data_IF_097556942236
#
_entry.id   IF_097556942236
#
_cell.length_a   1.000
_cell.length_b   1.000
_cell.length_c   1.000
_cell.angle_alpha   90.00
_cell.angle_beta   90.00
_cell.angle_gamma   90.00
#
_symmetry.space_group_name_H-M   'P 1'
#
loop_
_entity.id
_entity.type
_entity.pdbx_description
1 polymer ?
#
# COMPACT_ATOMS: atom_id res chain seq x y z
N UNK A 1 7.61 -12.04 0.37
CA UNK A 1 5.93 -11.50 0.33
C UNK A 1 5.54 -10.99 1.95
N UNK A 2 5.18 -9.95 1.68
CA UNK A 2 4.48 -9.49 2.61
C UNK A 2 2.89 -9.69 3.17
N UNK A 3 2.46 -10.14 4.07
CA UNK A 3 1.02 -10.23 4.32
C UNK A 3 1.14 -9.54 5.58
N UNK A 4 0.24 -8.49 6.24
CA UNK A 4 0.17 -8.27 7.72
C UNK A 4 -1.45 -8.72 7.62
N UNK A 5 -1.33 -9.04 8.86
CA UNK A 5 -2.44 -9.35 9.33
C UNK A 5 -2.36 -8.46 10.77
N UNK A 6 -3.34 -8.05 10.88
CA UNK A 6 -4.00 -7.15 12.37
C UNK A 6 -4.93 -8.14 13.49
N UNK A 7 -4.36 -8.70 14.08
CA UNK A 7 -5.20 -9.68 15.19
C UNK A 7 -5.20 -9.28 16.33
N UNK A 8 -6.25 -9.00 16.83
CA UNK A 8 -6.83 -9.03 18.12
C UNK A 8 -5.16 -8.42 19.23
N UNK A 9 -4.78 -7.57 19.12
CA UNK A 9 -3.59 -7.35 19.97
C UNK A 9 -2.04 -7.50 19.88
N UNK A 10 -2.11 -8.36 18.15
CA UNK A 10 -0.60 -8.55 17.43
C UNK A 10 -0.56 -8.25 16.14
N UNK A 11 0.52 -7.88 15.40
CA UNK A 11 0.81 -7.78 13.95
C UNK A 11 1.50 -9.22 13.71
N UNK A 12 1.14 -9.71 12.40
CA UNK A 12 1.92 -10.90 12.13
C UNK A 12 2.44 -10.78 10.84
N UNK A 13 3.17 -10.56 10.29
CA UNK A 13 3.29 -11.03 8.99
C UNK A 13 3.74 -12.28 8.70
N UNK A 14 3.49 -13.05 7.38
CA UNK A 14 3.26 -14.35 7.24
C UNK A 14 4.50 -14.70 6.93
N UNK A 15 5.84 -14.04 6.48
CA UNK A 15 6.71 -14.05 6.24
C UNK A 15 7.64 -13.60 7.14
N UNK A 16 7.54 -13.18 8.47
CA UNK A 16 8.75 -12.86 9.88
C UNK A 16 8.90 -11.99 9.45
N UNK A 17 8.73 -11.10 8.61
CA UNK A 17 9.05 -9.51 9.07
C UNK A 17 9.12 -8.88 10.17
N UNK A 18 9.83 -8.32 10.93
CA UNK A 18 9.55 -7.87 11.80
C UNK A 18 9.38 -6.07 11.39
N UNK A 19 7.93 -5.45 12.20
CA UNK A 19 7.53 -4.47 12.15
C UNK A 19 7.84 -3.35 13.40
N UNK A 20 8.18 -2.02 13.24
CA UNK A 20 8.05 -1.25 13.74
C UNK A 20 6.45 -0.67 13.80
N UNK A 21 5.73 -0.86 15.18
CA UNK A 21 5.09 -0.69 15.04
C UNK A 21 4.66 1.13 16.06
N UNK A 22 4.29 1.73 15.10
CA UNK A 22 3.92 3.08 15.94
C UNK A 22 2.67 3.64 15.76
N UNK A 23 1.95 3.91 17.31
CA UNK A 23 0.58 4.28 17.49
C UNK A 23 -0.24 3.06 16.54
N UNK A 24 -0.09 2.56 15.75
CA UNK A 24 -1.41 1.37 15.10
C UNK A 24 -1.87 0.85 16.48
N UNK A 25 -3.41 0.48 16.74
CA UNK A 25 -4.60 0.15 17.29
C UNK A 25 -5.46 -0.99 16.46
N UNK A 26 -5.81 -2.33 17.49
CA UNK A 26 -6.56 -2.68 16.34
C UNK A 26 -8.60 -2.98 16.73
N UNK A 27 -8.89 -2.53 15.41
CA UNK A 27 -10.09 -2.51 15.70
C UNK A 27 -11.22 -3.79 15.30
N UNK A 28 -12.01 -4.39 16.55
CA UNK A 28 -12.67 -5.66 16.14
C UNK A 28 -13.99 -5.14 15.64
N UNK A 29 -14.42 -3.87 16.13
CA UNK A 29 -15.92 -3.16 15.10
C UNK A 29 -15.76 -2.67 13.91
N UNK A 30 -15.37 -1.73 13.47
CA UNK A 30 -14.90 -1.73 11.78
C UNK A 30 -13.38 -2.67 11.35
N UNK A 31 -14.01 -3.59 10.25
CA UNK A 31 -13.16 -4.60 10.05
C UNK A 31 -14.02 -5.13 8.43
N UNK A 32 -12.74 -5.64 7.70
CA UNK A 32 -13.43 -6.26 5.99
C UNK A 32 -13.20 -7.33 6.73
N UNK A 33 -12.52 -8.07 6.69
CA UNK A 33 -12.52 -9.67 7.13
C UNK A 33 -11.87 -10.19 8.65
N UNK A 34 -12.15 -11.19 9.27
CA UNK A 34 -11.41 -11.84 10.18
C UNK A 34 -12.05 -11.29 11.38
N UNK A 35 -11.15 -11.07 12.52
CA UNK A 35 -11.36 -10.72 13.51
C UNK A 35 -11.13 -9.37 13.90
N UNK A 36 -10.50 -8.51 13.17
CA UNK A 36 -9.76 -7.27 13.36
C UNK A 36 -9.01 -6.61 12.41
N UNK A 37 -9.13 -5.46 11.72
CA UNK A 37 -8.38 -4.34 11.13
C UNK A 37 -7.62 -3.59 12.05
N UNK A 38 -6.62 -2.95 11.17
CA UNK A 38 -5.28 -1.90 11.70
C UNK A 38 -5.86 -0.81 11.76
N UNK A 39 -6.07 -0.07 12.98
CA UNK A 39 -6.58 1.03 12.64
C UNK A 39 -5.42 2.54 12.95
N UNK A 40 -5.45 3.47 11.95
CA UNK A 40 -4.20 4.67 11.49
C UNK A 40 -5.06 5.47 11.94
N UNK A 41 -4.39 6.32 13.25
CA UNK A 41 -4.43 7.77 13.32
C UNK A 41 -4.70 9.05 12.60
N UNK A 42 -3.48 8.91 11.35
CA UNK A 42 -2.95 9.80 10.65
C UNK A 42 -1.94 10.36 11.55
N UNK A 43 -1.15 9.38 12.57
CA UNK A 43 -0.23 9.51 13.45
C UNK A 43 0.81 8.16 13.46
N UNK A 44 -0.13 7.64 13.10
CA UNK A 44 0.02 5.82 13.19
C UNK A 44 1.10 5.09 12.06
N UNK A 45 1.81 4.78 12.27
CA UNK A 45 2.59 3.45 11.03
C UNK A 45 3.09 2.34 11.28
N UNK A 46 3.23 1.83 10.35
CA UNK A 46 4.50 0.64 10.22
C UNK A 46 5.23 1.06 9.71
N UNK A 47 6.54 0.78 10.41
CA UNK A 47 8.15 0.74 9.66
C UNK A 47 8.86 -0.48 9.79
N UNK A 48 8.97 -1.49 8.51
CA UNK A 48 10.17 -1.85 7.97
C UNK A 48 11.45 -1.80 7.23
N UNK A 49 12.37 -2.52 7.46
CA UNK A 49 14.07 -1.93 6.66
C UNK A 49 14.30 -3.66 6.43
N UNK A 50 14.18 -3.65 4.81
CA UNK A 50 13.89 -5.08 4.35
C UNK A 50 15.00 -4.46 2.86
N UNK A 51 15.81 -5.71 2.37
CA UNK A 51 16.49 -5.92 0.94
C UNK A 51 14.93 -6.45 0.08
N UNK A 52 13.63 -7.73 0.69
CA UNK A 52 12.86 -7.34 0.61
C UNK A 52 12.07 -6.68 -0.45
N UNK A 53 12.39 -4.75 -0.12
CA UNK A 53 11.29 -3.97 -0.88
C UNK A 53 12.19 -4.02 -1.98
N UNK A 54 13.19 -4.11 -2.33
CA UNK A 54 14.45 -3.20 -3.49
C UNK A 54 13.84 -4.53 -4.33
N UNK A 55 12.42 -3.78 -5.45
CA UNK A 55 11.80 -4.85 -6.60
C UNK A 55 12.82 -4.55 -8.07
N UNK A 56 13.66 -3.69 -7.90
CA UNK A 56 14.05 -3.71 -9.13
C UNK A 56 13.33 -2.81 -9.98
N UNK A 57 13.12 -4.08 -11.44
CA UNK A 57 12.68 -3.68 -12.71
C UNK A 57 11.63 -5.12 -12.75
N UNK A 58 11.61 -5.67 -11.47
CA UNK A 58 10.41 -6.99 -11.26
C UNK A 58 9.23 -6.59 -11.04
N UNK A 59 8.28 -7.42 -11.50
CA UNK A 59 7.09 -7.48 -11.12
C UNK A 59 6.46 -7.50 -9.27
N UNK A 60 5.60 -6.45 -8.99
CA UNK A 60 5.18 -6.96 -8.06
C UNK A 60 3.31 -6.10 -7.85
N UNK A 61 3.09 -6.36 -6.84
CA UNK A 61 1.35 -5.76 -6.45
C UNK A 61 1.47 -5.49 -5.16
N UNK A 62 1.40 -4.27 -4.87
CA UNK A 62 0.90 -3.73 -3.23
C UNK A 62 -0.13 -3.67 -2.98
N UNK A 63 -0.73 -4.07 -2.32
CA UNK A 63 -2.36 -4.09 -2.24
C UNK A 63 -3.13 -4.00 -0.86
N UNK A 64 -4.21 -3.07 -0.41
CA UNK A 64 -5.09 -3.62 1.18
C UNK A 64 -6.28 -3.00 0.55
N UNK A 65 -7.55 -4.04 1.40
CA UNK A 65 -8.41 -2.64 1.89
C UNK A 65 -8.76 -1.43 2.59
N UNK A 66 -9.30 -0.59 2.63
CA UNK A 66 -9.52 0.75 3.39
C UNK A 66 -10.47 0.83 3.48
N UNK A 67 -10.96 1.85 4.71
CA UNK A 67 -12.02 2.35 4.76
C UNK A 67 -11.12 3.52 5.36
N UNK A 68 -11.60 4.55 4.56
CA UNK A 68 -11.37 6.32 5.76
C UNK A 68 -12.58 6.80 5.54
N UNK A 69 -12.71 7.96 6.04
CA UNK A 69 -13.74 9.18 6.07
C UNK A 69 -13.28 10.10 4.66
N UNK A 70 -11.70 9.95 5.11
CA UNK A 70 -11.19 11.18 4.05
C UNK A 70 -10.49 9.92 3.26
N UNK A 71 -11.51 9.52 1.85
CA UNK A 71 -11.07 9.05 0.53
C UNK A 71 -10.26 9.69 -0.21
N UNK A 72 -9.92 11.24 -0.16
CA UNK A 72 -9.53 12.05 -1.40
C UNK A 72 -7.93 12.56 -1.09
N UNK A 73 -7.48 12.07 -0.29
CA UNK A 73 -6.41 12.02 0.19
C UNK A 73 -5.68 11.41 1.24
N UNK A 74 -4.38 10.33 1.03
CA UNK A 74 -3.54 9.63 1.98
C UNK A 74 -2.90 8.42 1.48
N UNK A 75 -1.74 8.23 2.58
CA UNK A 75 -0.79 7.28 1.88
C UNK A 75 -0.87 5.81 2.87
N UNK A 76 -0.75 4.91 1.78
CA UNK A 76 -1.63 3.69 1.60
C UNK A 76 -0.17 3.16 2.34
N UNK A 77 0.63 3.05 1.16
CA UNK A 77 1.86 2.40 1.13
C UNK A 77 3.23 3.32 0.40
N UNK A 78 4.22 2.92 0.82
CA UNK A 78 5.23 3.79 0.21
C UNK A 78 6.32 3.11 0.48
N UNK A 79 7.26 2.61 -0.16
CA UNK A 79 8.62 1.98 -0.48
C UNK A 79 9.90 2.92 -0.77
N UNK A 80 9.61 4.22 -0.10
CA UNK A 80 10.67 5.08 0.06
C UNK A 80 11.72 5.64 1.24
N UNK A 81 12.37 6.09 1.17
CA UNK A 81 13.47 7.02 1.79
C UNK A 81 12.58 8.07 1.06
N UNK A 82 11.62 9.18 1.32
CA UNK A 82 11.65 10.11 0.29
C UNK A 82 12.39 11.00 0.28
N UNK A 83 13.54 11.21 1.55
CA UNK A 83 14.83 12.27 1.63
C UNK A 83 15.85 11.34 0.71
N UNK A 84 16.21 10.53 0.55
CA UNK A 84 17.57 9.89 0.86
C UNK A 84 18.03 9.40 -0.90
N UNK A 85 17.38 9.85 -1.88
CA UNK A 85 17.94 9.80 -3.59
C UNK A 85 16.93 8.41 -3.87
N UNK A 86 16.57 7.24 -2.82
CA UNK A 86 16.19 5.93 -3.35
C UNK A 86 14.41 5.87 -4.23
N UNK A 87 14.51 5.61 -5.03
CA UNK A 87 13.19 5.27 -6.01
C UNK A 87 12.76 4.13 -5.35
N UNK A 88 11.58 4.74 -5.03
CA UNK A 88 10.43 3.19 -4.35
C UNK A 88 9.41 3.47 -4.57
N UNK A 89 7.57 2.93 -4.45
CA UNK A 89 6.81 3.26 -5.04
C UNK A 89 6.01 3.70 -3.71
N UNK A 90 4.93 4.72 -4.48
CA UNK A 90 3.96 5.15 -3.19
C UNK A 90 2.63 5.00 -4.23
N UNK A 91 1.93 4.33 -2.83
CA UNK A 91 0.19 4.22 -3.18
C UNK A 91 -0.56 5.39 -2.52
N UNK A 92 -1.30 5.50 -2.96
CA UNK A 92 -2.42 6.77 -2.73
C UNK A 92 -3.68 6.98 -3.58
N UNK A 93 -4.64 7.50 -2.27
CA UNK A 93 -6.36 7.48 -2.98
C UNK A 93 -6.32 8.65 -4.28
N UNK A 94 -5.24 9.57 -4.55
CA UNK A 94 -5.45 10.24 -5.76
C UNK A 94 -4.28 10.12 -6.98
N UNK A 95 -3.27 9.67 -6.26
CA UNK A 95 -2.26 9.11 -7.25
C UNK A 95 -1.49 7.81 -6.82
N UNK A 96 -0.97 7.80 -7.44
CA UNK A 96 0.48 6.50 -7.37
C UNK A 96 1.63 6.48 -8.38
N UNK A 97 2.75 6.38 -8.02
CA UNK A 97 3.63 6.63 -8.61
C UNK A 97 5.76 5.05 -8.24
N UNK A 98 6.40 5.07 -9.10
CA UNK A 98 7.71 4.96 -8.94
C UNK A 98 8.14 5.75 -9.26
N UNK A 99 9.25 6.20 -7.68
CA UNK A 99 10.21 7.42 -8.16
C UNK A 99 10.76 7.52 -7.29
N UNK A 100 11.09 8.90 -6.78
CA UNK A 100 11.69 9.90 -5.58
C UNK A 100 11.19 11.47 -5.65
N UNK A 101 11.40 11.94 -4.36
CA UNK A 101 10.76 13.18 -4.31
C UNK A 101 11.04 14.25 -5.24
N UNK A 102 12.86 14.02 -4.97
CA UNK A 102 13.42 15.73 -6.03
C UNK A 102 13.94 14.66 -7.46
N UNK A 103 13.56 13.93 -7.84
CA UNK A 103 14.34 12.76 -8.70
C UNK A 103 13.25 12.42 -9.95
N UNK A 104 13.48 11.21 -10.54
CA UNK A 104 12.53 11.23 -11.77
C UNK A 104 11.30 10.40 -10.58
N UNK A 105 10.27 10.37 -11.90
CA UNK A 105 8.75 9.69 -11.13
C UNK A 105 8.10 9.36 -12.52
N UNK A 106 7.58 7.96 -12.64
CA UNK A 106 6.53 7.14 -13.69
C UNK A 106 5.36 7.47 -12.50
N UNK A 107 4.40 8.59 -12.45
CA UNK A 107 3.28 8.75 -12.17
C UNK A 107 2.16 8.59 -13.14
N UNK A 108 1.15 7.89 -11.75
CA UNK A 108 -0.59 8.06 -12.36
C UNK A 108 -0.62 8.77 -11.84
N UNK A 109 -1.80 9.61 -12.04
CA UNK A 109 -2.31 11.04 -11.84
C UNK A 109 -3.28 11.74 -13.23
N UNK A 110 -3.92 12.33 -12.53
CA UNK A 110 -5.13 12.18 -12.09
C UNK A 110 -5.33 10.59 -11.81
N UNK A 111 -5.86 10.06 -11.22
CA UNK A 111 -6.83 8.79 -11.63
C UNK A 111 -8.57 9.17 -12.35
N UNK A 112 -9.00 8.24 -12.83
CA UNK A 112 -10.01 8.24 -13.35
C UNK A 112 -11.37 8.39 -12.33
N UNK A 113 -11.52 7.79 -11.50
CA UNK A 113 -12.11 7.58 -10.25
C UNK A 113 -11.74 7.25 -8.88
N UNK A 114 -12.35 8.15 -8.05
CA UNK A 114 -11.84 7.97 -6.50
C UNK A 114 -13.07 6.69 -5.77
N UNK A 115 -11.76 6.68 -4.34
CA UNK A 115 -12.24 5.70 -3.79
C UNK A 115 -13.80 6.29 -3.07
N UNK A 116 -14.71 5.87 -2.99
CA UNK A 116 -15.97 5.71 -1.94
C UNK A 116 -15.29 6.02 -0.67
N UNK A 117 -15.37 7.13 0.11
CA UNK A 117 -15.74 7.78 1.91
C UNK A 117 -16.32 7.35 2.74
N UNK A 118 -15.96 6.70 3.67
CA UNK A 118 -16.48 5.55 5.00
C UNK A 118 -17.19 4.24 4.27
N UNK A 119 -16.24 3.87 3.49
CA UNK A 119 -16.85 2.73 2.71
C UNK A 119 -15.51 1.89 2.80
N UNK A 120 -15.25 0.34 2.50
CA UNK A 120 -14.34 -0.48 2.02
C UNK A 120 -14.21 -0.46 0.45
N UNK A 121 -12.86 0.16 0.63
CA UNK A 121 -12.26 -0.34 -1.24
C UNK A 121 -11.44 -1.12 -1.35
N UNK A 122 -11.22 -1.78 -2.20
CA UNK A 122 -9.87 -2.42 -2.67
C UNK A 122 -9.01 -1.55 -3.28
N UNK A 123 -7.87 -1.59 -3.14
CA UNK A 123 -6.43 -0.52 -3.91
C UNK A 123 -5.56 -1.84 -4.23
N UNK A 124 -5.17 -1.81 -5.10
CA UNK A 124 -3.82 -2.74 -5.67
C UNK A 124 -2.99 -1.84 -7.02
N UNK A 125 -2.10 -1.79 -6.71
CA UNK A 125 -0.79 -1.42 -7.41
C UNK A 125 -0.05 -2.58 -8.24
N UNK A 126 0.25 -2.39 -9.35
CA UNK A 126 0.83 -3.48 -9.56
C UNK A 126 1.81 -3.08 -11.09
N UNK A 127 3.00 -3.31 -10.57
CA UNK A 127 4.29 -3.58 -12.37
C UNK A 127 3.89 -4.88 -12.77
N UNK A 128 3.94 -4.48 -13.79
CA UNK A 128 3.22 -6.53 -14.37
C UNK A 128 4.46 -5.68 -16.03
N UNK A 129 5.58 -6.16 -16.53
CA UNK A 129 6.68 -6.12 -17.21
C UNK A 129 6.66 -4.82 -17.89
N UNK A 130 6.92 -3.76 -17.19
CA UNK A 130 7.19 -2.48 -17.64
C UNK A 130 6.04 -1.81 -17.24
N UNK A 131 5.08 -2.22 -17.52
CA UNK A 131 3.69 -1.10 -16.63
C UNK A 131 3.17 -1.22 -15.51
N UNK A 132 3.06 -0.22 -14.84
CA UNK A 132 2.18 0.49 -14.04
C UNK A 132 0.75 0.32 -14.13
N UNK A 133 0.06 -0.26 -13.17
CA UNK A 133 -1.36 -0.16 -13.02
C UNK A 133 -2.23 -0.13 -11.93
N UNK A 134 -2.66 1.07 -11.79
CA UNK A 134 -3.30 0.81 -10.38
C UNK A 134 -5.05 0.80 -10.56
N UNK A 135 -5.60 -0.29 -9.48
CA UNK A 135 -6.63 -0.52 -9.25
C UNK A 135 -7.59 -0.63 -8.12
N UNK A 136 -8.96 -0.08 -8.31
CA UNK A 136 -10.00 0.25 -7.67
C UNK A 136 -10.73 -0.49 -7.80
N UNK A 137 -11.51 -1.23 -6.55
CA UNK A 137 -12.33 -2.22 -6.54
C UNK A 137 -11.82 -3.21 -7.81
N UNK A 138 -11.36 -3.51 -8.32
CA UNK A 138 -10.87 -4.55 -9.10
C UNK A 138 -11.29 -4.01 -10.39
N UNK A 139 -11.45 -2.72 -10.78
CA UNK A 139 -11.37 -1.63 -12.06
C UNK A 139 -9.74 -1.11 -12.21
N UNK A 140 -9.61 -1.07 -13.32
CA UNK A 140 -8.10 -0.22 -13.37
C UNK A 140 -8.86 1.07 -13.63
N UNK A 141 -7.83 1.92 -12.76
CA UNK A 141 -7.69 3.42 -12.87
C UNK A 141 -6.92 4.31 -13.47
N UNK A 142 -6.01 3.65 -14.05
CA UNK A 142 -4.93 4.12 -14.49
C UNK A 142 -4.28 3.44 -15.37
N UNK A 143 -2.84 3.36 -16.09
CA UNK A 143 -1.99 2.84 -16.38
C UNK A 143 -1.11 3.56 -17.21
N UNK A 144 0.28 3.19 -17.36
CA UNK A 144 1.52 4.18 -17.61
C UNK A 144 2.68 2.81 -17.39
N UNK A 145 3.60 3.47 -18.49
CA UNK A 145 4.76 2.88 -18.64
C UNK A 145 5.89 3.00 -16.86
N UNK A 146 6.34 2.39 -16.90
CA UNK A 146 7.22 2.13 -15.34
C UNK A 146 8.59 1.92 -15.68
N UNK A 147 9.30 2.73 -15.75
CA UNK A 147 10.92 2.60 -16.60
C UNK A 147 11.99 2.79 -15.53
N UNK A 148 11.30 3.20 -14.38
CA UNK A 148 12.31 3.21 -12.93
C UNK A 148 12.57 1.90 -12.62
N UNK A 149 13.31 1.92 -11.65
CA UNK A 149 14.52 1.04 -10.90
C UNK A 149 13.59 1.06 -9.49
N UNK A 150 13.31 0.36 -9.04
CA UNK A 150 12.97 0.80 -7.49
C UNK A 150 14.28 -0.19 -6.63
N UNK A 151 15.18 0.93 -5.91
CA UNK A 151 15.98 0.48 -5.19
C UNK A 151 16.26 0.46 -3.61
N UNK A 152 15.11 1.17 -3.02
CA UNK A 152 14.85 1.59 -1.62
C UNK A 152 14.94 0.05 -0.85
N UNK A 153 14.97 0.32 0.17
CA UNK A 153 15.15 -0.93 1.38
C UNK A 153 14.11 -0.58 2.26
N UNK A 154 13.10 0.39 2.60
CA UNK A 154 12.42 1.16 3.13
C UNK A 154 10.72 0.72 3.45
N UNK A 155 9.95 0.24 4.03
CA UNK A 155 8.78 0.08 3.76
C UNK A 155 7.80 0.69 4.94
N UNK A 156 6.71 2.19 4.41
CA UNK A 156 6.07 2.43 5.40
C UNK A 156 4.60 2.14 5.28
N UNK A 157 4.00 1.87 5.95
CA UNK A 157 2.49 2.05 5.91
C UNK A 157 1.95 2.69 6.75
N UNK A 158 0.51 3.88 5.64
CA UNK A 158 0.19 4.67 6.43
C UNK A 158 0.53 6.12 6.38
N UNK A 159 2.00 6.70 6.39
CA UNK A 159 2.34 7.85 6.11
C UNK A 159 3.37 7.57 4.74
N UNK A 160 3.81 9.01 4.19
CA UNK A 160 4.78 9.05 3.86
C UNK A 160 6.39 8.63 4.14
N UNK A 161 6.43 9.14 5.12
CA UNK A 161 7.70 9.05 5.85
C UNK A 161 8.08 8.87 7.18
N UNK A 162 8.81 8.08 8.22
CA UNK A 162 8.91 8.50 9.53
C UNK A 162 8.30 10.34 9.88
N UNK A 163 7.48 10.11 10.89
CA UNK A 163 7.58 11.23 11.46
C UNK A 163 6.98 12.67 10.47
N UNK A 164 6.39 12.05 9.02
CA UNK A 164 5.81 13.51 8.81
C UNK A 164 4.56 13.56 8.79
N UNK A 165 4.18 15.27 9.26
CA UNK A 165 2.72 15.24 9.58
C UNK A 165 1.68 15.61 8.16
N UNK A 166 2.76 15.74 7.20
CA UNK A 166 1.71 15.68 5.52
C UNK A 166 1.49 13.95 5.02
N UNK A 167 0.85 14.03 3.58
CA UNK A 167 0.54 12.94 3.67
C UNK A 167 0.43 10.93 4.57
N UNK A 168 -0.55 11.50 5.09
CA UNK A 168 -0.77 10.54 6.52
C UNK A 168 -2.26 9.84 5.66
N UNK A 169 -2.21 8.48 6.51
CA UNK A 169 -3.78 8.24 6.53
C UNK A 169 -4.50 7.93 7.68
N UNK A 170 -5.51 8.01 7.50
CA UNK A 170 -7.03 7.93 8.93
C UNK A 170 -7.62 6.94 8.80
N UNK A 171 -7.93 6.02 9.05
CA UNK A 171 -8.93 5.27 8.92
C UNK A 171 -8.35 4.04 9.18
N UNK A 172 -8.78 2.79 8.71
CA UNK A 172 -8.92 1.23 8.41
C UNK A 172 -8.64 0.39 7.35
N UNK A 173 -7.65 0.20 7.77
CA UNK A 173 -6.70 -0.62 6.76
C UNK A 173 -6.88 -2.35 7.15
N UNK A 174 -6.78 -3.52 6.13
CA UNK A 174 -7.04 -4.70 6.34
C UNK A 174 -6.42 -5.54 5.41
N UNK A 175 -6.18 -7.16 5.21
CA UNK A 175 -5.61 -7.25 4.07
C UNK A 175 -4.56 -6.99 3.65
N UNK A 176 -3.19 -6.09 4.35
CA UNK A 176 -2.32 -5.44 3.79
C UNK A 176 -1.23 -6.49 3.34
N UNK A 177 -1.33 -6.60 2.02
CA UNK A 177 -0.16 -7.80 0.95
C UNK A 177 1.47 -6.80 -0.08
N UNK A 178 1.88 -7.08 0.18
CA UNK A 178 2.72 -6.67 -0.96
C UNK A 178 3.65 -8.41 -1.64
N UNK A 179 3.56 -8.32 -2.87
CA UNK A 179 3.98 -9.82 -3.33
C UNK A 179 4.93 -8.91 -4.69
N UNK A 180 6.26 -9.95 -4.71
CA UNK A 180 6.86 -10.17 -6.16
C UNK A 180 6.48 -10.46 -7.26
N UNK A 181 5.14 -10.82 -7.59
CA UNK A 181 4.88 -11.03 -8.85
C UNK A 181 3.70 -9.79 -9.10
N UNK A 182 2.88 -9.81 -10.54
CA UNK A 182 1.46 -9.33 -10.84
C UNK A 182 0.81 -10.46 -10.43
N UNK A 183 -0.21 -9.91 -10.23
CA UNK A 183 -1.27 -10.44 -9.37
C UNK A 183 -2.34 -10.33 -10.27
N UNK A 184 -2.85 -9.04 -10.71
CA UNK A 184 -3.89 -8.76 -11.76
C UNK A 184 -3.53 -8.16 -12.50
N UNK A 185 -3.72 -8.37 -14.00
CA UNK A 185 -3.09 -8.04 -15.27
C UNK A 185 -3.87 -7.77 -16.23
N UNK A 186 -5.42 -7.35 -15.55
CA UNK A 186 -6.54 -6.69 -16.14
C UNK A 186 -7.67 -6.69 -14.85
N UNK A 187 -8.67 -6.04 -15.29
CA UNK A 187 -10.03 -6.00 -14.19
C UNK A 187 -10.17 -7.69 -14.19
N UNK A 188 -10.57 -6.99 -12.58
CA UNK A 188 -10.89 -8.65 -11.66
C UNK A 188 -11.89 -8.41 -10.36
N UNK A 189 -12.61 -9.11 -9.89
CA UNK A 189 -13.51 -9.00 -8.67
C UNK A 189 -12.53 -9.43 -7.67
N UNK A 190 -12.55 -8.52 -6.52
CA UNK A 190 -11.91 -8.67 -5.36
C UNK A 190 -12.00 -9.63 -4.58
N UNK A 191 -10.76 -10.20 -3.62
CA UNK A 191 -11.76 -11.33 -3.07
C UNK A 191 -12.27 -11.20 -2.03
N UNK A 192 -13.04 -11.89 -2.00
CA UNK A 192 -14.66 -11.77 -0.89
C UNK A 192 -14.15 -12.45 0.65
N UNK A 193 -12.94 -13.14 1.03
CA UNK A 193 -12.20 -13.74 1.69
C UNK A 193 -10.92 -13.11 2.18
N UNK A 194 -10.27 -13.60 3.35
CA UNK A 194 -9.02 -13.31 3.94
C UNK A 194 -8.13 -13.86 2.39
N UNK A 195 -7.30 -13.25 2.16
CA UNK A 195 -6.05 -13.58 1.41
C UNK A 195 -5.57 -14.80 1.86
N UNK A 196 -5.20 -15.38 0.93
CA UNK A 196 -4.58 -17.12 1.65
C UNK A 196 -3.04 -16.76 1.62
N UNK A 197 -2.78 -17.61 2.81
CA UNK A 197 -1.47 -17.33 2.80
C UNK A 197 -0.53 -18.77 2.55
N UNK A 198 -0.01 -17.81 1.33
CA UNK A 198 0.82 -18.50 0.31
C UNK A 198 2.41 -18.15 0.35
#
# INVERSE_FOLDING_TARGET
MLLVKCNNGSFSDLKGHTFSNVGIVTSAVEKKFGTSSCYFDGSSYLLNNSTDWNFGTDNFTAEAWTNSANAASGIIATCSRYFGGYIGFTMQYDYALIGTQQGPVDEITPFLTAPLASQWNHLALVRNNGSLTYYLNGHSIGTISATLTINSNALVIGMISPNQVSYIFSGYMDQIRITKQARYVTDFTPSATEFPEQ
#
